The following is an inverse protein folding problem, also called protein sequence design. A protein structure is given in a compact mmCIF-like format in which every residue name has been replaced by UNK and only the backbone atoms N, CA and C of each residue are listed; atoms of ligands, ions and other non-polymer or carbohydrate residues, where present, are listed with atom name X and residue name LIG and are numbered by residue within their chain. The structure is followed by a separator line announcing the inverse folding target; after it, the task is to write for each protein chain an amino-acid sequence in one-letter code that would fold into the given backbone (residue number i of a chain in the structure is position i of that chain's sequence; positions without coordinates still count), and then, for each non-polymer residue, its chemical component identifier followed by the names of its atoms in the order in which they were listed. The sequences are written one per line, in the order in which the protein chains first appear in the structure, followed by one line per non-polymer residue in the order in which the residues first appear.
data_IF_325204034906
#
_entry.id   IF_325204034906
#
_cell.length_a   1.000
_cell.length_b   1.000
_cell.length_c   1.000
_cell.angle_alpha   90.00
_cell.angle_beta   90.00
_cell.angle_gamma   90.00
#
_symmetry.space_group_name_H-M   'P 1'
#
loop_
_entity.id
_entity.type
_entity.pdbx_description
1 polymer ?
#
# COMPACT_ATOMS: atom_id res chain seq x y z
N UNK A 1 17.44 -24.14 -4.58
CA UNK A 1 18.59 -23.78 -3.90
C UNK A 1 19.22 -23.40 -5.34
N UNK A 2 19.87 -22.48 -5.05
CA UNK A 2 21.16 -21.87 -5.77
C UNK A 2 21.95 -22.64 -6.09
N UNK A 3 22.73 -22.94 -7.16
CA UNK A 3 23.83 -23.37 -7.33
C UNK A 3 25.01 -22.87 -6.63
N UNK A 4 26.38 -23.60 -6.01
CA UNK A 4 27.57 -23.17 -5.54
C UNK A 4 28.26 -21.61 -6.08
N UNK A 5 28.24 -21.96 -7.33
CA UNK A 5 29.03 -21.11 -8.27
C UNK A 5 28.33 -19.76 -7.75
N UNK A 6 26.90 -19.63 -7.37
CA UNK A 6 26.11 -18.19 -7.08
C UNK A 6 26.95 -17.65 -5.77
N UNK A 7 27.93 -18.40 -4.78
CA UNK A 7 28.01 -18.04 -3.57
C UNK A 7 29.42 -17.64 -3.60
N UNK A 8 30.44 -17.39 -5.15
CA UNK A 8 31.34 -16.83 -4.97
C UNK A 8 32.00 -14.95 -4.39
N UNK A 9 32.80 -15.01 -3.66
CA UNK A 9 33.29 -14.04 -3.23
C UNK A 9 33.46 -12.57 -4.07
N UNK A 10 34.53 -12.95 -5.28
CA UNK A 10 35.19 -12.02 -6.03
C UNK A 10 33.77 -11.48 -7.20
N UNK A 11 32.57 -12.63 -7.32
CA UNK A 11 31.49 -12.38 -7.97
C UNK A 11 30.64 -11.69 -7.18
N UNK A 12 30.67 -11.84 -6.09
CA UNK A 12 29.60 -10.83 -5.14
C UNK A 12 29.80 -9.63 -4.79
N UNK A 13 31.39 -9.46 -4.85
CA UNK A 13 32.01 -8.33 -4.57
C UNK A 13 31.35 -7.24 -5.42
N UNK A 14 31.82 -7.49 -7.13
CA UNK A 14 31.38 -7.07 -8.25
C UNK A 14 30.34 -7.10 -8.53
N UNK A 15 28.84 -7.86 -8.37
CA UNK A 15 27.92 -7.54 -8.62
C UNK A 15 27.23 -6.41 -7.50
N UNK A 16 27.38 -6.37 -5.92
CA UNK A 16 27.12 -5.57 -4.94
C UNK A 16 27.55 -3.87 -5.66
N UNK A 17 29.33 -3.82 -5.89
CA UNK A 17 29.60 -2.08 -6.76
C UNK A 17 29.09 -2.28 -7.74
N UNK A 18 28.69 -3.08 -9.22
CA UNK A 18 27.82 -2.76 -10.05
C UNK A 18 26.24 -2.17 -9.53
N UNK A 19 25.91 -2.81 -8.30
CA UNK A 19 24.32 -2.67 -7.87
C UNK A 19 24.16 -1.48 -7.15
N UNK A 20 25.39 -0.64 -6.81
CA UNK A 20 25.45 0.72 -5.84
C UNK A 20 25.95 1.56 -6.79
N UNK A 21 26.77 1.06 -7.98
CA UNK A 21 27.06 2.39 -8.35
C UNK A 21 28.64 3.14 -7.87
N UNK A 22 29.16 2.07 -7.03
CA UNK A 22 30.45 2.35 -6.41
C UNK A 22 31.85 1.68 -7.06
N UNK A 23 32.97 2.49 -7.10
CA UNK A 23 34.04 1.45 -7.61
C UNK A 23 34.56 0.93 -6.45
N UNK A 24 34.43 1.26 -4.88
CA UNK A 24 34.97 0.56 -3.79
C UNK A 24 33.58 0.76 -2.53
N UNK A 25 34.13 -0.43 -1.98
CA UNK A 25 33.03 -0.48 -0.89
C UNK A 25 33.42 -0.44 0.72
N UNK A 26 34.69 0.70 0.45
CA UNK A 26 35.17 0.57 1.96
C UNK A 26 34.60 1.89 2.14
N UNK A 27 34.11 2.43 1.85
CA UNK A 27 32.59 3.48 2.12
C UNK A 27 31.47 2.87 3.12
N UNK A 28 31.15 1.74 3.06
CA UNK A 28 30.09 0.76 3.41
C UNK A 28 30.84 -0.06 4.67
N UNK A 29 32.23 -0.16 4.81
CA UNK A 29 32.84 -1.16 5.61
C UNK A 29 33.93 -2.15 4.86
N UNK A 30 34.08 -3.02 5.62
CA UNK A 30 35.09 -4.33 5.13
C UNK A 30 34.47 -5.55 5.66
N UNK A 31 33.88 -5.77 4.54
CA UNK A 31 33.42 -7.06 3.99
C UNK A 31 34.22 -8.23 4.22
N UNK A 32 33.95 -9.40 4.85
CA UNK A 32 35.00 -10.43 4.94
C UNK A 32 34.35 -11.33 3.69
N UNK A 33 35.20 -12.29 3.43
CA UNK A 33 34.67 -13.12 2.21
C UNK A 33 33.04 -14.04 2.09
N UNK A 34 32.76 -14.34 3.61
CA UNK A 34 32.00 -15.20 3.55
C UNK A 34 30.69 -13.94 3.78
N UNK A 35 30.95 -12.68 3.95
CA UNK A 35 29.69 -11.79 4.00
C UNK A 35 29.64 -11.42 2.22
N UNK A 36 30.83 -11.26 1.71
CA UNK A 36 30.56 -10.87 0.15
C UNK A 36 29.81 -12.36 -0.48
N UNK A 37 30.08 -13.65 -0.36
CA UNK A 37 29.87 -14.62 -0.61
C UNK A 37 28.05 -14.71 -0.42
N UNK A 38 27.74 -14.40 0.74
CA UNK A 38 26.51 -14.41 0.93
C UNK A 38 25.49 -13.65 -0.24
N UNK A 39 26.07 -12.02 0.63
CA UNK A 39 25.73 -11.00 -0.52
C UNK A 39 25.26 -11.40 -1.66
N UNK A 40 26.68 -12.33 -2.63
CA UNK A 40 26.26 -12.67 -3.81
C UNK A 40 25.22 -13.29 -4.12
N UNK A 41 24.79 -14.38 -3.32
CA UNK A 41 23.69 -15.28 -3.50
C UNK A 41 22.74 -14.57 -3.20
N UNK A 42 22.60 -13.41 -2.34
CA UNK A 42 21.40 -13.16 -2.68
C UNK A 42 20.92 -12.02 -3.36
N UNK A 43 22.41 -11.23 -4.26
CA UNK A 43 21.94 -10.60 -5.37
C UNK A 43 21.37 -11.71 -6.45
N UNK A 44 21.84 -12.69 -6.95
CA UNK A 44 21.67 -13.57 -7.82
C UNK A 44 19.83 -13.98 -7.41
N UNK A 45 19.69 -14.56 -5.83
CA UNK A 45 18.24 -14.69 -6.00
C UNK A 45 17.45 -13.91 -6.43
N UNK A 46 17.80 -12.58 -5.73
CA UNK A 46 16.95 -11.88 -5.94
C UNK A 46 16.60 -11.21 -7.56
N UNK A 47 17.80 -11.35 -8.76
CA UNK A 47 17.68 -11.57 -10.05
C UNK A 47 16.65 -12.50 -10.78
N UNK A 48 17.29 -13.53 -10.25
CA UNK A 48 16.50 -14.71 -10.89
C UNK A 48 14.95 -14.57 -10.38
N UNK A 49 14.16 -14.12 -9.09
CA UNK A 49 13.09 -13.99 -8.49
C UNK A 49 12.00 -12.74 -9.18
N UNK A 50 13.00 -11.65 -9.52
CA UNK A 50 12.23 -10.57 -9.82
C UNK A 50 12.84 -10.02 -10.79
N UNK A 51 12.02 -11.06 -11.98
CA UNK A 51 12.05 -10.70 -13.54
C UNK A 51 11.59 -9.35 -13.98
N UNK A 52 12.52 -8.32 -14.63
CA UNK A 52 11.99 -7.40 -15.27
C UNK A 52 12.08 -6.29 -14.39
N UNK A 53 12.48 -6.12 -13.07
CA UNK A 53 12.44 -5.07 -12.15
C UNK A 53 13.50 -5.57 -11.24
N UNK A 54 14.30 -4.15 -11.34
CA UNK A 54 15.38 -4.49 -10.06
C UNK A 54 14.98 -3.70 -8.98
N UNK A 55 14.78 -4.38 -7.85
CA UNK A 55 14.26 -3.70 -6.35
C UNK A 55 15.38 -2.62 -6.82
N UNK A 56 15.81 -2.07 -5.54
CA UNK A 56 16.32 -0.53 -5.35
C UNK A 56 17.13 -1.26 -3.83
N UNK A 57 18.29 -2.15 -3.98
CA UNK A 57 18.82 -2.88 -2.70
C UNK A 57 19.85 -1.19 -1.66
N UNK A 58 19.71 -1.52 -0.83
CA UNK A 58 20.47 -0.56 0.30
C UNK A 58 21.86 -0.80 0.45
N UNK A 59 22.41 0.14 0.30
CA UNK A 59 23.93 -0.68 1.12
C UNK A 59 24.08 -1.25 2.27
N UNK A 60 24.81 -2.91 2.62
CA UNK A 60 24.66 -3.43 3.24
C UNK A 60 25.41 -3.14 4.48
N UNK A 61 24.42 -3.21 5.89
CA UNK A 61 25.29 -2.67 6.93
C UNK A 61 26.08 -4.26 7.79
N UNK A 62 26.99 -3.51 8.21
CA UNK A 62 27.40 -4.59 8.96
C UNK A 62 26.99 -4.59 10.29
N UNK A 63 26.64 -6.17 10.54
CA UNK A 63 25.76 -6.14 12.05
C UNK A 63 26.77 -6.48 12.83
N UNK A 64 27.12 -5.32 13.91
CA UNK A 64 28.34 -5.66 14.89
C UNK A 64 28.02 -6.50 15.75
N UNK A 65 28.70 -7.70 15.10
CA UNK A 65 28.80 -9.27 15.58
C UNK A 65 29.03 -9.50 17.18
N UNK A 66 29.70 -8.40 17.65
CA UNK A 66 29.81 -8.01 19.49
C UNK A 66 28.81 -7.34 19.94
N UNK A 67 27.72 -7.05 19.17
CA UNK A 67 26.45 -6.44 19.72
C UNK A 67 25.13 -6.91 20.35
N UNK A 68 25.26 -8.68 19.84
CA UNK A 68 24.29 -9.67 20.51
C UNK A 68 24.39 -10.37 20.82
N UNK A 69 24.06 -11.50 21.83
CA UNK A 69 24.50 -12.76 22.45
C UNK A 69 23.79 -13.71 20.77
N UNK A 70 24.77 -14.56 20.65
CA UNK A 70 24.77 -15.71 20.21
C UNK A 70 24.09 -16.45 20.48
N UNK A 71 23.25 -16.90 20.25
CA UNK A 71 22.55 -18.45 20.77
C UNK A 71 22.22 -19.28 19.74
N UNK A 72 22.98 -20.62 19.98
CA UNK A 72 22.88 -21.18 18.41
C UNK A 72 21.49 -22.15 18.61
N UNK A 73 21.16 -22.60 17.29
CA UNK A 73 19.65 -23.73 17.07
C UNK A 73 19.15 -24.19 18.21
N UNK A 74 20.34 -25.42 18.46
CA UNK A 74 19.96 -26.37 19.95
C UNK A 74 19.74 -25.43 21.22
N UNK A 75 20.44 -24.61 21.43
CA UNK A 75 20.20 -23.68 23.15
C UNK A 75 19.12 -22.87 23.02
N UNK A 76 18.60 -22.24 21.64
CA UNK A 76 17.47 -21.67 21.70
C UNK A 76 15.82 -22.55 21.76
N UNK A 77 15.95 -23.81 21.50
CA UNK A 77 14.95 -24.56 20.73
C UNK A 77 15.09 -25.40 22.72
N UNK A 78 16.11 -25.59 22.88
CA UNK A 78 16.38 -26.04 24.68
C UNK A 78 15.69 -25.24 25.43
N UNK A 79 15.70 -23.71 25.66
CA UNK A 79 15.46 -22.79 26.51
C UNK A 79 13.87 -21.78 25.95
N UNK A 80 13.34 -22.74 24.92
CA UNK A 80 11.99 -22.49 24.23
C UNK A 80 11.48 -21.17 24.27
N UNK A 81 12.35 -20.55 23.54
CA UNK A 81 12.34 -18.99 23.59
C UNK A 81 11.46 -18.34 22.82
N UNK A 82 11.20 -18.80 21.46
CA UNK A 82 10.14 -18.82 20.70
C UNK A 82 9.05 -19.76 19.80
N UNK A 83 9.76 -21.10 20.44
CA UNK A 83 8.92 -21.96 19.98
C UNK A 83 8.82 -23.13 21.44
N UNK A 84 7.70 -23.87 21.57
CA UNK A 84 8.27 -25.15 22.61
C UNK A 84 9.16 -26.00 22.16
N UNK A 85 9.17 -27.34 23.09
CA UNK A 85 9.80 -28.37 22.39
C UNK A 85 9.03 -29.06 21.82
N UNK A 86 7.55 -29.00 21.63
CA UNK A 86 6.28 -30.11 20.57
C UNK A 86 6.28 -28.58 19.03
N UNK A 87 7.36 -27.60 19.51
CA UNK A 87 7.46 -27.03 17.67
C UNK A 87 6.81 -25.77 17.47
N UNK A 88 5.56 -25.66 19.01
CA UNK A 88 4.48 -24.48 18.68
C UNK A 88 4.99 -23.65 19.30
N UNK A 89 4.21 -22.06 19.03
CA UNK A 89 4.46 -20.50 19.43
C UNK A 89 3.77 -21.16 21.35
N UNK A 90 2.76 -21.37 21.56
CA UNK A 90 2.27 -21.65 22.61
C UNK A 90 2.92 -22.74 23.62
N UNK A 91 3.47 -22.10 25.13
CA UNK A 91 4.17 -22.80 25.77
C UNK A 91 5.41 -22.03 25.70
N UNK A 92 5.91 -21.28 24.66
CA UNK A 92 7.46 -20.48 24.29
C UNK A 92 7.38 -19.68 25.60
N UNK A 93 8.75 -19.13 25.84
CA UNK A 93 9.13 -17.39 26.51
C UNK A 93 8.11 -16.23 25.88
N UNK A 94 8.28 -16.01 24.35
CA UNK A 94 7.58 -15.68 23.48
C UNK A 94 6.02 -15.77 24.08
N UNK A 95 5.28 -16.38 23.69
CA UNK A 95 4.16 -16.72 24.12
C UNK A 95 3.79 -15.91 25.48
N UNK A 96 4.75 -16.40 26.58
CA UNK A 96 3.97 -15.97 28.06
C UNK A 96 4.30 -14.45 28.08
N UNK A 97 4.99 -13.60 27.38
CA UNK A 97 5.50 -12.20 27.06
C UNK A 97 4.86 -10.87 26.65
N UNK A 98 4.54 -11.69 25.74
CA UNK A 98 4.06 -11.44 24.13
C UNK A 98 2.55 -11.10 24.88
N UNK A 99 2.49 -9.49 24.83
CA UNK A 99 1.39 -8.29 24.94
C UNK A 99 1.37 -7.12 24.13
N UNK A 100 2.16 -7.54 22.48
CA UNK A 100 2.10 -6.45 21.76
C UNK A 100 1.01 -6.37 20.89
N UNK A 101 0.79 -5.06 20.89
CA UNK A 101 -0.72 -4.73 19.93
C UNK A 101 -0.52 -4.40 18.30
N UNK A 102 0.76 -4.82 17.86
CA UNK A 102 0.70 -4.64 16.84
C UNK A 102 1.71 -5.91 15.66
N UNK A 103 1.32 -6.46 14.59
CA UNK A 103 2.33 -7.26 14.19
C UNK A 103 3.82 -6.90 13.74
N UNK A 104 3.94 -5.60 13.47
CA UNK A 104 5.71 -5.02 13.59
C UNK A 104 6.15 -5.25 15.33
N UNK A 105 5.50 -5.04 16.56
CA UNK A 105 5.65 -5.18 17.38
C UNK A 105 5.86 -6.07 17.50
N UNK A 106 5.25 -7.67 17.36
CA UNK A 106 5.09 -9.17 17.84
C UNK A 106 7.06 -9.41 17.31
N UNK A 107 6.72 -8.85 16.19
CA UNK A 107 7.83 -9.35 15.18
C UNK A 107 9.07 -9.10 15.70
N UNK A 108 9.09 -7.46 16.25
CA UNK A 108 10.47 -6.87 16.82
C UNK A 108 10.84 -7.71 18.29
N UNK A 109 9.72 -7.85 19.17
CA UNK A 109 9.32 -8.60 19.87
C UNK A 109 10.62 -9.89 19.99
N UNK A 110 9.74 -10.70 18.93
CA UNK A 110 10.21 -11.94 18.65
C UNK A 110 12.00 -12.14 18.51
N UNK A 111 12.31 -11.04 17.74
CA UNK A 111 13.74 -10.52 17.33
C UNK A 111 14.40 -10.45 18.58
N UNK A 112 14.12 -9.42 19.10
CA UNK A 112 15.19 -8.83 20.41
C UNK A 112 15.39 -10.62 21.61
N UNK A 113 14.23 -11.13 21.50
CA UNK A 113 14.37 -12.21 22.56
C UNK A 113 15.27 -13.37 21.81
N UNK A 114 15.16 -13.57 20.62
CA UNK A 114 16.16 -14.28 19.85
C UNK A 114 17.13 -14.11 19.80
N UNK A 115 17.63 -12.59 19.93
CA UNK A 115 19.07 -11.68 19.42
C UNK A 115 19.46 -10.45 20.66
N UNK A 116 19.21 -11.23 21.96
CA UNK A 116 19.77 -10.42 22.85
C UNK A 116 20.73 -9.39 22.82
N UNK A 117 20.79 -8.24 23.06
CA UNK A 117 21.90 -7.46 22.82
C UNK A 117 22.99 -7.90 24.06
N UNK A 118 23.86 -7.35 23.95
CA UNK A 118 25.35 -7.66 25.27
C UNK A 118 25.78 -5.86 25.24
N UNK A 119 25.41 -4.85 24.97
CA UNK A 119 25.75 -3.62 25.27
C UNK A 119 24.95 -3.10 26.39
N UNK A 120 26.05 -2.74 27.74
CA UNK A 120 24.87 -2.84 28.88
C UNK A 120 24.51 -1.72 29.00
N UNK A 121 25.27 -0.26 27.97
CA UNK A 121 24.31 0.76 28.13
C UNK A 121 23.30 1.05 27.85
N UNK A 122 23.06 -0.06 26.27
CA UNK A 122 21.52 0.27 25.48
C UNK A 122 20.97 -0.69 26.56
N UNK A 123 21.17 -2.03 27.14
CA UNK A 123 20.53 -2.30 27.83
C UNK A 123 19.67 -1.88 28.76
N UNK A 124 20.46 -0.68 29.81
CA UNK A 124 20.05 -0.26 30.86
C UNK A 124 18.84 0.85 30.15
N UNK A 125 19.47 1.80 29.51
CA UNK A 125 18.69 2.56 28.01
C UNK A 125 17.11 1.88 28.42
N UNK A 126 17.31 0.88 27.59
CA UNK A 126 15.94 0.31 27.23
C UNK A 126 15.09 0.01 28.57
N UNK A 127 15.90 -0.52 29.67
CA UNK A 127 15.21 -0.77 31.34
C UNK A 127 14.60 0.50 31.50
N UNK A 128 15.72 1.68 31.84
CA UNK A 128 14.85 3.30 32.13
C UNK A 128 13.49 3.29 31.17
N UNK A 129 13.31 2.90 30.16
CA UNK A 129 12.13 3.38 29.29
C UNK A 129 11.36 2.22 29.54
N UNK A 130 11.42 1.13 29.76
CA UNK A 130 10.78 -0.12 30.42
C UNK A 130 10.26 0.76 31.80
N UNK A 131 10.98 1.03 32.64
CA UNK A 131 10.53 1.91 34.06
C UNK A 131 9.68 2.73 34.25
N UNK A 132 10.04 4.01 33.13
CA UNK A 132 9.14 5.39 32.63
C UNK A 132 8.10 4.40 32.47
N UNK A 133 7.02 3.92 31.34
CA UNK A 133 6.25 3.27 31.04
C UNK A 133 5.44 2.36 32.56
N UNK A 134 6.31 2.19 33.04
CA UNK A 134 5.68 1.51 33.97
C UNK A 134 5.23 2.60 35.16
N UNK A 135 5.75 3.48 35.58
CA UNK A 135 5.66 4.98 36.47
C UNK A 135 4.51 5.73 35.66
N UNK A 136 4.36 5.51 34.22
CA UNK A 136 3.41 6.62 33.65
C UNK A 136 2.36 5.94 32.89
N UNK A 137 1.98 5.18 33.60
CA UNK A 137 0.45 4.04 32.87
C UNK A 137 -0.53 4.79 32.00
N UNK A 138 -0.82 6.26 32.52
CA UNK A 138 -1.77 6.76 31.65
C UNK A 138 -1.22 6.81 30.34
N UNK A 139 0.22 7.35 29.86
CA UNK A 139 1.07 7.50 28.51
C UNK A 139 1.01 5.85 28.05
N UNK A 140 1.07 5.82 28.78
CA UNK A 140 1.79 3.71 28.45
C UNK A 140 0.22 3.53 27.44
N UNK A 141 -0.93 3.32 28.15
CA UNK A 141 -2.14 3.13 27.53
C UNK A 141 -3.11 4.09 26.46
N UNK A 142 -2.03 5.16 26.13
CA UNK A 142 -2.72 6.34 25.30
C UNK A 142 -2.00 5.58 23.89
N UNK A 143 -0.09 5.20 24.05
CA UNK A 143 0.36 4.93 23.00
C UNK A 143 0.02 3.62 22.28
N UNK A 144 -0.29 2.86 23.34
CA UNK A 144 -1.21 1.26 23.12
C UNK A 144 -2.41 1.49 22.49
N UNK A 145 -3.15 2.45 22.44
CA UNK A 145 -4.13 2.67 21.60
C UNK A 145 -3.80 3.53 20.44
N UNK A 146 -3.01 4.12 20.41
CA UNK A 146 -2.41 4.88 19.09
C UNK A 146 -1.84 4.13 18.49
N UNK A 147 -1.45 2.93 18.85
CA UNK A 147 -1.22 1.98 18.10
C UNK A 147 -1.87 0.27 17.47
N UNK A 148 -2.70 0.69 18.73
CA UNK A 148 -3.80 -0.44 18.53
C UNK A 148 -4.97 -0.02 16.66
N UNK A 149 -4.61 -1.40 15.74
CA UNK A 149 -5.08 -0.94 14.54
C UNK A 149 -4.33 -0.36 13.60
N UNK A 150 -2.79 -0.21 14.11
CA UNK A 150 -1.77 0.45 12.70
C UNK A 150 -1.82 -0.75 12.00
N UNK A 151 -1.54 -0.50 10.82
CA UNK A 151 -1.45 -1.37 9.98
C UNK A 151 0.33 -1.72 9.80
N UNK A 152 0.78 -2.55 9.16
CA UNK A 152 1.90 -2.98 8.90
C UNK A 152 2.16 -2.36 7.30
N UNK A 153 2.94 -1.15 7.87
CA UNK A 153 3.89 0.15 6.88
C UNK A 153 4.60 -1.00 6.11
N UNK A 154 5.86 -1.56 6.92
CA UNK A 154 6.84 -2.38 6.23
C UNK A 154 6.35 -2.97 4.81
N UNK A 155 5.35 -3.73 5.31
CA UNK A 155 4.54 -4.68 4.20
C UNK A 155 3.78 -3.87 3.09
N UNK A 156 3.01 -2.61 3.26
CA UNK A 156 2.50 -2.00 2.72
C UNK A 156 3.73 -1.72 1.81
N UNK A 157 5.04 -0.55 1.79
CA UNK A 157 6.08 -0.14 1.66
C UNK A 157 6.31 -0.96 0.81
N UNK A 158 7.07 -2.42 1.15
CA UNK A 158 7.62 -3.72 0.00
C UNK A 158 6.53 -3.90 -1.18
N UNK A 159 5.08 -3.71 -0.68
CA UNK A 159 4.25 -4.28 -1.84
C UNK A 159 4.20 -3.17 -3.06
N UNK A 160 4.07 -1.92 -2.45
CA UNK A 160 4.50 -0.64 -3.67
C UNK A 160 5.66 -0.57 -3.93
N UNK A 161 6.77 -0.99 -3.38
CA UNK A 161 8.20 -0.63 -4.02
C UNK A 161 8.18 -2.31 -5.10
N UNK A 162 7.56 -2.98 -5.26
CA UNK A 162 7.52 -4.48 -6.22
C UNK A 162 6.66 -3.98 -7.10
N UNK A 163 5.93 -3.05 -6.97
CA UNK A 163 4.91 -2.88 -7.82
C UNK A 163 3.48 -3.72 -8.06
N UNK A 164 3.33 -4.26 -7.11
CA UNK A 164 2.52 -5.12 -6.65
C UNK A 164 1.11 -4.17 -5.74
N UNK A 165 1.51 -3.44 -5.26
CA UNK A 165 0.55 -2.04 -4.42
C UNK A 165 -0.40 -1.78 -4.59
N UNK A 166 -2.01 -1.85 -4.04
CA UNK A 166 -3.43 -1.16 -4.08
C UNK A 166 -3.05 0.63 -3.64
N UNK A 167 -4.33 0.95 -4.18
CA UNK A 167 -4.73 2.24 -3.32
C UNK A 167 -4.85 1.98 -1.61
N UNK A 168 -5.33 1.09 -0.97
CA UNK A 168 -5.14 0.75 -0.04
C UNK A 168 -4.23 0.66 0.73
N UNK A 169 -2.88 -0.23 0.17
CA UNK A 169 -1.41 0.31 0.58
C UNK A 169 -0.60 1.28 0.73
N UNK A 170 -1.35 2.73 0.34
CA UNK A 170 -1.32 3.82 0.34
C UNK A 170 -1.88 4.72 1.12
N UNK A 171 -2.90 3.96 1.49
CA UNK A 171 -4.01 4.42 3.17
C UNK A 171 -3.42 3.46 4.21
N UNK A 172 -2.61 2.68 4.05
CA UNK A 172 -2.23 1.56 5.00
C UNK A 172 -0.41 2.92 5.25
N UNK A 173 0.06 3.31 4.53
CA UNK A 173 1.02 4.14 4.65
C UNK A 173 0.58 5.62 5.87
N UNK A 174 -0.31 5.98 5.15
CA UNK A 174 -0.96 7.39 5.83
C UNK A 174 -1.22 7.23 6.83
N UNK A 175 -1.90 6.03 7.11
CA UNK A 175 -2.34 5.67 8.82
C UNK A 175 -1.59 5.02 9.36
N UNK A 176 -0.15 4.67 9.29
CA UNK A 176 0.76 4.66 9.49
C UNK A 176 1.63 5.51 10.31
N UNK A 177 2.19 6.78 8.98
CA UNK A 177 2.91 7.69 9.18
C UNK A 177 2.02 8.74 10.40
N UNK A 178 0.81 8.60 10.17
CA UNK A 178 -0.45 9.59 11.61
C UNK A 178 -0.45 8.74 12.74
N UNK A 179 -0.40 7.49 12.74
CA UNK A 179 0.21 6.89 14.20
C UNK A 179 1.01 7.39 14.77
N UNK A 180 2.20 7.09 14.04
CA UNK A 180 3.62 7.69 14.03
C UNK A 180 4.08 9.03 14.78
N UNK A 181 3.33 9.79 13.89
CA UNK A 181 3.21 11.12 14.18
C UNK A 181 2.36 11.42 15.56
N UNK A 182 1.14 10.30 16.01
CA UNK A 182 0.24 11.08 17.23
C UNK A 182 1.62 10.09 17.95
N UNK A 183 2.16 9.05 18.14
CA UNK A 183 2.64 8.67 19.00
C UNK A 183 3.69 9.80 19.74
N UNK A 184 4.26 10.03 18.44
CA UNK A 184 5.68 11.46 19.04
C UNK A 184 5.21 12.23 20.08
N UNK A 185 4.02 13.02 19.72
CA UNK A 185 3.34 13.48 20.02
C UNK A 185 2.92 13.56 21.53
N UNK A 186 2.81 12.11 21.83
CA UNK A 186 2.16 12.17 23.36
C UNK A 186 3.47 11.30 23.99
N UNK A 187 4.52 11.12 23.31
CA UNK A 187 5.81 11.15 24.07
C UNK A 187 5.96 12.67 24.11
N UNK A 188 6.27 13.38 23.89
CA UNK A 188 6.45 14.81 23.67
C UNK A 188 5.45 15.65 25.09
N UNK A 189 4.40 15.15 25.14
CA UNK A 189 3.20 15.48 26.53
C UNK A 189 3.28 14.76 27.54
N UNK A 190 3.91 13.66 27.13
CA UNK A 190 4.13 12.82 28.33
C UNK A 190 5.99 13.16 29.11
N UNK A 191 6.65 13.81 28.47
CA UNK A 191 7.83 14.61 29.14
C UNK A 191 7.64 15.61 30.13
N UNK A 192 6.63 15.30 31.11
CA UNK A 192 6.50 16.30 32.00
C UNK A 192 7.73 16.63 33.03
N UNK A 193 8.47 17.87 32.64
CA UNK A 193 9.18 18.32 33.95
C UNK A 193 11.07 17.37 34.12
N UNK A 194 11.02 16.07 33.67
CA UNK A 194 12.51 15.38 33.68
C UNK A 194 13.01 14.81 32.61
N UNK A 195 11.98 14.95 31.42
CA UNK A 195 12.51 14.67 30.42
C UNK A 195 11.87 13.16 30.10
N UNK A 196 12.31 12.55 28.62
CA UNK A 196 12.03 11.33 28.48
C UNK A 196 13.26 10.52 28.28
N UNK A 197 13.41 9.22 28.97
CA UNK A 197 14.61 8.82 28.99
C UNK A 197 15.49 8.34 27.89
N UNK A 198 16.31 8.59 27.57
CA UNK A 198 16.96 8.06 26.23
C UNK A 198 16.60 7.29 25.40
N UNK A 199 16.13 6.00 25.36
CA UNK A 199 15.76 5.39 24.59
C UNK A 199 14.68 6.00 23.56
N UNK A 200 13.47 6.72 25.20
CA UNK A 200 12.19 7.15 24.45
C UNK A 200 12.65 7.94 23.91
N UNK A 201 12.99 9.29 24.17
CA UNK A 201 13.77 10.76 23.75
C UNK A 201 14.23 9.97 21.85
N UNK A 202 15.07 9.06 21.50
CA UNK A 202 15.57 8.53 20.45
C UNK A 202 14.05 7.67 19.46
N UNK A 203 13.25 7.38 19.98
CA UNK A 203 12.58 6.99 19.21
C UNK A 203 11.24 8.10 18.98
N UNK A 204 11.04 9.20 19.68
CA UNK A 204 10.06 10.47 19.51
C UNK A 204 11.08 10.76 18.53
N UNK A 205 12.30 11.20 18.67
CA UNK A 205 12.92 11.64 17.40
C UNK A 205 13.05 11.31 15.98
N UNK A 206 12.68 10.24 15.98
CA UNK A 206 12.27 8.94 14.96
C UNK A 206 11.10 9.21 14.34
N UNK A 207 9.86 9.25 15.19
CA UNK A 207 8.94 9.31 14.89
C UNK A 207 7.98 10.83 14.56
N UNK A 208 8.87 11.90 15.23
CA UNK A 208 8.64 13.29 14.80
C UNK A 208 8.38 13.61 12.86
N UNK A 209 9.66 12.69 12.34
CA UNK A 209 9.81 12.76 10.87
C UNK A 209 8.94 12.20 9.87
N UNK A 210 8.23 11.48 10.92
CA UNK A 210 6.72 11.31 9.98
C UNK A 210 5.84 11.97 9.85
N UNK A 211 5.82 12.95 10.28
CA UNK A 211 5.30 13.99 10.38
C UNK A 211 5.83 15.22 9.22
N UNK A 212 6.11 14.73 8.21
CA UNK A 212 6.30 14.88 6.99
C UNK A 212 5.75 15.74 5.61
N UNK A 213 6.45 16.14 4.47
CA UNK A 213 5.18 16.48 3.63
C UNK A 213 4.85 15.49 3.09
N UNK A 214 5.58 14.02 2.95
CA UNK A 214 4.77 13.31 2.65
C UNK A 214 3.39 12.51 3.09
N UNK A 215 3.21 12.49 4.50
CA UNK A 215 1.95 12.46 5.06
C UNK A 215 0.72 13.69 4.90
N UNK A 216 1.27 14.73 4.69
CA UNK A 216 0.34 15.63 4.69
C UNK A 216 -0.13 15.45 2.41
N UNK A 217 0.96 14.96 1.65
CA UNK A 217 0.56 15.04 0.24
C UNK A 217 -0.40 13.47 0.06
N UNK A 218 0.09 12.52 1.53
CA UNK A 218 -1.05 11.57 1.48
C UNK A 218 -2.60 11.64 1.71
N UNK A 219 -2.34 12.62 3.08
CA UNK A 219 -3.77 12.88 3.59
C UNK A 219 -4.83 14.05 2.47
N UNK A 220 -4.12 14.65 1.53
CA UNK A 220 -4.87 15.33 0.39
C UNK A 220 -5.04 14.72 -0.95
N UNK A 221 -4.58 13.46 -0.61
CA UNK A 221 -4.67 12.66 -2.42
C UNK A 221 -5.05 11.81 -2.38
N UNK A 222 -5.44 10.83 -1.03
CA UNK A 222 -5.99 10.25 -0.95
C UNK A 222 -8.01 10.45 -0.48
N UNK A 223 -8.56 9.39 -1.36
CA UNK A 223 -9.99 9.73 -0.93
C UNK A 223 -10.19 8.63 1.11
N UNK A 224 -11.31 8.83 1.50
CA UNK A 224 -11.43 8.48 2.93
C UNK A 224 -11.91 6.62 2.37
N UNK A 225 -12.48 6.11 1.24
CA UNK A 225 -12.60 5.08 0.64
C UNK A 225 -11.69 4.61 -0.25
N UNK A 226 -10.95 3.70 0.14
CA UNK A 226 -9.96 3.02 -0.69
C UNK A 226 -10.30 1.77 -1.78
N UNK A 227 -10.52 1.68 -3.32
CA UNK A 227 -10.52 -0.14 -3.79
C UNK A 227 -9.53 -0.50 -3.23
N UNK A 228 -9.82 -1.59 -3.64
CA UNK A 228 -8.91 -2.98 -3.30
C UNK A 228 -8.08 -2.77 -4.80
N UNK A 229 -8.43 -2.52 -5.69
CA UNK A 229 -7.71 -2.37 -7.28
C UNK A 229 -7.53 -1.53 -8.24
N UNK A 230 -6.30 -0.73 -8.10
CA UNK A 230 -5.78 0.50 -9.09
C UNK A 230 -7.50 0.49 -10.26
N UNK A 231 -7.55 -0.01 -10.98
CA UNK A 231 -8.61 -0.64 -11.75
C UNK A 231 -10.20 0.20 -11.96
N UNK A 232 -10.28 -0.19 -10.64
CA UNK A 232 -11.81 0.42 -10.01
C UNK A 232 -11.92 2.19 -9.79
N UNK A 233 -10.66 2.56 -9.45
CA UNK A 233 -10.73 4.02 -9.81
C UNK A 233 -11.40 4.38 -8.47
N UNK A 234 -11.28 6.35 -8.12
CA UNK A 234 -11.84 6.40 -6.86
C UNK A 234 -11.44 7.01 -5.84
N UNK A 235 -9.92 6.38 -6.05
CA UNK A 235 -8.98 6.28 -4.85
C UNK A 235 -8.17 7.80 -4.50
N UNK A 236 -8.23 8.94 -5.34
CA UNK A 236 -8.27 10.23 -5.48
C UNK A 236 -9.05 11.07 -5.00
N UNK A 237 -8.76 11.94 -4.12
CA UNK A 237 -9.51 13.11 -3.12
C UNK A 237 -9.66 13.87 -4.73
N UNK A 238 -11.25 14.47 -4.15
CA UNK A 238 -11.59 15.78 -4.99
C UNK A 238 -10.68 16.65 -4.68
N UNK A 239 -10.69 17.53 -5.55
CA UNK A 239 -9.64 18.64 -5.18
C UNK A 239 -8.17 18.83 -5.83
N UNK A 240 -7.72 17.58 -5.60
CA UNK A 240 -6.46 17.33 -5.47
C UNK A 240 -5.54 17.50 -6.46
N UNK A 241 -6.31 17.12 -7.58
CA UNK A 241 -5.99 16.93 -9.24
C UNK A 241 -6.82 17.30 -10.10
N UNK A 242 -6.73 19.03 -10.55
CA UNK A 242 -7.93 19.93 -11.07
C UNK A 242 -8.33 18.69 -12.92
N UNK A 243 -7.29 18.55 -13.40
CA UNK A 243 -7.35 18.01 -14.66
C UNK A 243 -8.41 16.26 -14.11
N UNK A 244 -8.19 15.70 -12.97
CA UNK A 244 -8.79 14.38 -12.90
C UNK A 244 -10.22 15.30 -12.22
N UNK A 245 -10.66 16.15 -11.59
CA UNK A 245 -11.75 16.97 -11.59
C UNK A 245 -12.60 16.97 -12.35
N UNK A 246 -11.98 17.57 -13.09
CA UNK A 246 -12.68 17.72 -14.87
C UNK A 246 -12.77 16.52 -15.90
N UNK A 247 -12.51 15.79 -15.65
CA UNK A 247 -12.84 14.38 -16.45
C UNK A 247 -13.75 13.83 -15.66
N UNK A 248 -14.44 13.64 -14.27
CA UNK A 248 -14.74 13.15 -13.82
C UNK A 248 -16.28 14.29 -13.70
N UNK A 249 -16.18 15.35 -14.00
CA UNK A 249 -17.47 16.19 -13.97
C UNK A 249 -17.56 15.83 -15.48
N UNK A 250 -16.92 16.30 -16.29
CA UNK A 250 -17.10 15.65 -18.15
C UNK A 250 -18.06 13.68 -18.04
N UNK A 251 -17.54 13.29 -17.34
CA UNK A 251 -18.26 11.97 -16.86
C UNK A 251 -19.55 12.06 -16.33
N UNK A 252 -20.05 12.39 -15.02
CA UNK A 252 -20.96 12.83 -14.94
C UNK A 252 -22.23 14.18 -15.48
N UNK A 253 -21.89 15.07 -16.04
CA UNK A 253 -22.32 15.87 -17.14
C UNK A 253 -23.16 14.85 -17.93
N UNK A 254 -22.15 13.97 -18.86
CA UNK A 254 -22.71 12.74 -19.94
C UNK A 254 -23.71 11.73 -19.47
N UNK A 255 -23.54 11.41 -17.94
CA UNK A 255 -24.99 11.05 -17.25
C UNK A 255 -25.81 11.37 -17.61
N UNK A 256 -25.73 12.87 -16.74
CA UNK A 256 -27.07 13.45 -16.82
C UNK A 256 -27.78 13.58 -18.15
N UNK A 257 -26.70 13.95 -18.96
CA UNK A 257 -27.66 14.16 -20.73
C UNK A 257 -27.89 12.51 -21.07
N UNK A 258 -27.18 11.24 -20.56
CA UNK A 258 -28.05 9.87 -20.72
C UNK A 258 -29.88 10.14 -20.53
N UNK A 259 -29.78 10.40 -19.23
CA UNK A 259 -30.85 10.63 -18.23
C UNK A 259 -32.08 11.43 -19.38
N UNK A 260 -31.52 12.52 -19.39
CA UNK A 260 -32.45 14.03 -20.07
C UNK A 260 -33.07 13.21 -21.46
N UNK A 261 -31.93 11.94 -22.01
CA UNK A 261 -31.93 11.61 -23.48
C UNK A 261 -33.08 10.54 -23.23
N UNK A 262 -33.24 9.75 -22.28
CA UNK A 262 -33.68 8.96 -21.87
C UNK A 262 -35.36 9.56 -21.70
N UNK A 263 -35.47 10.72 -20.96
CA UNK A 263 -36.68 11.05 -20.55
C UNK A 263 -37.28 11.54 -22.10
N UNK A 264 -36.73 12.22 -22.82
CA UNK A 264 -36.83 12.80 -23.56
C UNK A 264 -37.58 11.80 -25.15
N UNK A 265 -36.70 10.36 -25.24
CA UNK A 265 -37.33 9.33 -25.82
C UNK A 265 -38.15 8.92 -25.45
N UNK A 266 -39.00 9.13 -24.14
CA UNK A 266 -39.86 8.43 -23.78
C UNK A 266 -41.10 9.05 -24.52
N UNK A 267 -40.98 10.37 -24.26
CA UNK A 267 -41.93 11.41 -24.22
C UNK A 267 -42.39 11.40 -26.12
N UNK A 268 -41.17 11.60 -26.80
CA UNK A 268 -41.50 11.37 -28.46
C UNK A 268 -41.74 10.37 -29.01
N UNK A 269 -41.67 9.14 -28.16
CA UNK A 269 -42.42 7.79 -28.77
C UNK A 269 -43.62 7.61 -27.91
N UNK A 270 -44.02 8.69 -26.88
CA UNK A 270 -45.09 8.05 -26.14
C UNK A 270 -44.88 6.84 -25.46
N UNK A 271 -43.66 5.79 -25.68
CA UNK A 271 -43.60 4.78 -24.64
C UNK A 271 -43.18 5.06 -23.18
N UNK A 272 -43.88 5.00 -22.57
CA UNK A 272 -43.61 5.22 -21.03
C UNK A 272 -42.35 3.94 -20.27
N UNK A 273 -42.70 2.63 -21.07
CA UNK A 273 -41.73 1.72 -20.72
C UNK A 273 -40.09 1.48 -20.82
N UNK A 274 -39.63 2.44 -22.19
CA UNK A 274 -38.87 2.78 -22.65
C UNK A 274 -37.31 2.95 -21.20
N UNK A 275 -36.52 2.54 -21.41
CA UNK A 275 -35.23 2.49 -20.56
C UNK A 275 -33.94 2.42 -21.26
N UNK A 276 -33.03 3.27 -21.13
CA UNK A 276 -31.54 3.34 -21.57
C UNK A 276 -30.98 2.79 -20.38
N UNK A 277 -30.12 1.58 -21.28
CA UNK A 277 -29.44 0.06 -20.15
C UNK A 277 -28.26 0.41 -21.17
N UNK A 278 -27.24 -0.21 -19.80
CA UNK A 278 -25.89 -0.45 -20.42
C UNK A 278 -25.63 -2.12 -20.17
N UNK A 279 -24.52 -2.71 -21.26
CA UNK A 279 -23.75 -3.90 -21.03
C UNK A 279 -23.20 -4.25 -22.13
N UNK A 280 -21.61 -4.87 -21.45
CA UNK A 280 -20.56 -5.24 -21.83
C UNK A 280 -19.99 -5.19 -23.51
N UNK A 281 -21.51 -5.91 -23.94
CA UNK A 281 -21.38 -6.16 -25.77
C UNK A 281 -22.18 -4.69 -26.75
N UNK A 282 -23.11 -4.67 -25.88
CA UNK A 282 -23.76 -3.61 -26.77
C UNK A 282 -23.63 -1.98 -26.62
N UNK A 283 -23.21 -2.02 -25.18
CA UNK A 283 -22.99 -0.40 -24.52
C UNK A 283 -23.72 -0.24 -23.81
N UNK A 284 -24.54 1.28 -24.13
CA UNK A 284 -25.61 1.99 -23.97
C UNK A 284 -26.54 1.33 -25.38
N UNK A 285 -28.07 1.27 -24.63
CA UNK A 285 -28.75 0.88 -25.85
C UNK A 285 -29.98 1.37 -24.87
N UNK A 286 -31.47 1.29 -25.74
CA UNK A 286 -32.54 1.87 -25.49
C UNK A 286 -33.31 0.09 -25.51
N UNK A 287 -33.68 -0.47 -23.83
CA UNK A 287 -34.59 -1.08 -24.44
C UNK A 287 -36.20 -1.32 -23.91
N UNK A 288 -37.01 -1.63 -24.86
CA UNK A 288 -38.31 -1.49 -25.08
C UNK A 288 -39.26 -3.33 -24.73
N UNK A 289 -40.11 -3.48 -24.23
CA UNK A 289 -40.70 -4.55 -24.36
C UNK A 289 -41.44 -4.47 -25.83
N UNK A 290 -40.94 -6.03 -26.38
CA UNK A 290 -42.11 -6.15 -27.70
C UNK A 290 -43.11 -5.53 -28.45
N UNK A 291 -43.73 -5.63 -27.39
CA UNK A 291 -45.31 -5.11 -27.46
C UNK A 291 -45.27 -3.73 -27.62
N UNK A 292 -44.44 -2.84 -27.02
CA UNK A 292 -44.07 -1.60 -27.42
C UNK A 292 -42.93 -0.84 -28.17
N UNK A 293 -42.78 -1.84 -28.87
CA UNK A 293 -41.80 -1.50 -30.08
C UNK A 293 -42.28 -0.90 -31.08
N UNK A 294 -43.73 -0.77 -31.62
CA UNK A 294 -43.82 -0.85 -32.97
C UNK A 294 -43.65 0.62 -33.05
N UNK A 295 -43.98 1.60 -32.46
CA UNK A 295 -43.56 3.54 -32.29
C UNK A 295 -42.35 3.78 -32.54
N UNK A 296 -41.07 2.64 -32.34
CA UNK A 296 -39.82 2.97 -32.44
C UNK A 296 -39.44 1.92 -33.82
N UNK A 297 -40.15 0.87 -34.30
CA UNK A 297 -39.90 0.61 -36.13
C UNK A 297 -40.28 1.34 -36.92
N UNK A 298 -41.45 1.99 -37.10
CA UNK A 298 -42.34 2.67 -37.81
C UNK A 298 -42.34 4.11 -37.80
N UNK A 299 -42.61 4.80 -39.09
CA UNK A 299 -42.69 6.35 -39.18
C UNK A 299 -42.91 7.31 -38.29
N UNK A 300 -42.44 8.47 -37.75
CA UNK A 300 -41.20 8.95 -38.16
C UNK A 300 -39.59 8.67 -37.02
N UNK A 301 -39.72 7.18 -36.63
CA UNK A 301 -39.12 7.12 -35.78
C UNK A 301 -38.19 6.35 -35.89
N UNK A 302 -38.13 5.30 -37.24
CA UNK A 302 -37.71 4.10 -38.22
C UNK A 302 -36.33 4.31 -38.34
N UNK A 303 -35.92 5.98 -38.80
CA UNK A 303 -34.92 6.22 -39.12
C UNK A 303 -33.84 6.89 -37.90
N UNK A 304 -34.20 7.20 -36.52
CA UNK A 304 -33.65 7.48 -35.65
C UNK A 304 -33.26 6.48 -35.17
N UNK A 305 -34.38 4.99 -34.43
CA UNK A 305 -34.11 4.50 -33.85
C UNK A 305 -33.67 2.88 -34.49
N UNK A 306 -32.19 2.80 -34.08
CA UNK A 306 -31.89 1.64 -35.28
C UNK A 306 -32.04 0.21 -34.53
N UNK A 307 -32.72 -0.62 -34.77
CA UNK A 307 -33.14 -2.25 -34.14
C UNK A 307 -31.71 -2.97 -34.09
N UNK A 308 -30.93 -3.29 -32.97
CA UNK A 308 -29.69 -4.14 -32.95
C UNK A 308 -30.01 -5.38 -32.49
N UNK A 309 -31.02 -6.04 -31.42
CA UNK A 309 -31.28 -7.00 -31.13
C UNK A 309 -32.56 -7.34 -30.84
N UNK A 310 -32.91 -8.45 -30.70
CA UNK A 310 -34.69 -9.12 -30.51
C UNK A 310 -34.46 -9.81 -29.35
N UNK A 311 -35.13 -9.70 -28.11
CA UNK A 311 -35.29 -10.85 -27.12
C UNK A 311 -36.28 -11.64 -26.78
N UNK A 312 -36.02 -12.25 -26.13
CA UNK A 312 -37.89 -13.28 -26.03
C UNK A 312 -38.67 -12.21 -25.38
N UNK A 313 -38.53 -11.28 -24.83
CA UNK A 313 -39.64 -10.24 -24.23
C UNK A 313 -38.82 -8.73 -24.40
N UNK A 314 -38.03 -8.69 -24.81
CA UNK A 314 -37.67 -7.04 -25.29
C UNK A 314 -36.88 -6.90 -26.86
N UNK A 315 -37.14 -5.64 -27.20
CA UNK A 315 -36.48 -5.54 -28.65
C UNK A 315 -35.26 -4.00 -27.59
N UNK A 316 -33.92 -4.07 -28.87
CA UNK A 316 -33.10 -3.14 -28.07
C UNK A 316 -33.14 -2.58 -29.72
N UNK A 317 -32.29 -0.82 -29.57
CA UNK A 317 -32.23 -0.07 -30.17
C UNK A 317 -31.20 0.47 -29.50
N UNK A 318 -30.40 1.09 -30.65
CA UNK A 318 -29.43 2.72 -30.38
C UNK A 318 -29.96 4.10 -31.27
N UNK A 319 -29.48 4.91 -31.18
CA UNK A 319 -29.60 6.15 -31.48
C UNK A 319 -28.10 6.81 -32.14
N UNK A 320 -27.80 7.03 -32.62
CA UNK A 320 -26.11 8.03 -33.04
C UNK A 320 -26.35 9.18 -31.99
N UNK A 321 -26.99 9.80 -31.52
CA UNK A 321 -26.72 10.80 -30.12
C UNK A 321 -26.22 9.91 -29.12
N UNK A 322 -27.00 8.58 -28.45
CA UNK A 322 -26.96 7.72 -27.59
C UNK A 322 -25.26 7.38 -27.85
N UNK A 323 -25.26 6.85 -29.07
CA UNK A 323 -23.64 6.43 -29.47
C UNK A 323 -22.48 7.47 -29.21
N UNK A 324 -22.56 8.69 -29.49
CA UNK A 324 -21.82 9.88 -29.19
C UNK A 324 -21.75 9.87 -27.58
N UNK A 325 -22.82 9.94 -27.02
CA UNK A 325 -22.62 10.25 -25.97
C UNK A 325 -21.97 9.02 -25.00
N UNK A 326 -22.22 7.63 -24.98
CA UNK A 326 -21.00 6.80 -24.96
C UNK A 326 -19.82 6.79 -24.90
N UNK A 327 -19.47 7.10 -26.21
CA UNK A 327 -18.33 7.94 -26.45
C UNK A 327 -17.49 8.71 -25.85
N UNK A 328 -18.36 9.84 -25.08
CA UNK A 328 -17.39 11.28 -24.21
C UNK A 328 -17.71 10.17 -22.99
N UNK A 329 -18.79 9.28 -22.24
CA UNK A 329 -18.71 8.95 -21.31
C UNK A 329 -17.28 8.28 -20.87
N UNK A 330 -17.58 7.68 -21.80
CA UNK A 330 -15.89 6.27 -22.06
C UNK A 330 -14.77 6.74 -21.81
N UNK A 331 -14.70 7.49 -23.02
CA UNK A 331 -13.25 8.47 -22.97
C UNK A 331 -13.15 9.79 -21.67
N UNK A 332 -13.75 10.29 -21.03
CA UNK A 332 -14.14 10.69 -19.98
C UNK A 332 -13.61 9.89 -18.49
N UNK A 333 -14.13 8.74 -18.77
CA UNK A 333 -13.81 7.35 -17.80
C UNK A 333 -12.39 6.68 -17.89
N UNK A 334 -11.97 6.82 -18.90
CA UNK A 334 -10.48 6.15 -19.35
C UNK A 334 -9.52 7.09 -19.03
N UNK A 335 -9.74 8.44 -19.03
CA UNK A 335 -9.21 9.71 -18.89
C UNK A 335 -8.51 9.65 -17.46
N UNK A 336 -10.11 9.95 -16.72
CA UNK A 336 -9.93 10.10 -15.19
C UNK A 336 -9.39 9.06 -14.34
N UNK A 337 -9.33 7.47 -15.07
CA UNK A 337 -8.23 6.15 -14.61
C UNK A 337 -7.07 6.18 -14.98
N UNK A 338 -6.70 6.94 -15.74
CA UNK A 338 -5.34 7.37 -16.23
C UNK A 338 -4.59 8.06 -15.96
N UNK A 339 -5.04 9.24 -14.84
CA UNK A 339 -4.63 10.36 -14.27
C UNK A 339 -4.66 9.72 -12.89
N UNK A 340 -5.77 8.91 -12.17
CA UNK A 340 -5.61 8.50 -11.19
C UNK A 340 -4.39 6.90 -10.86
N UNK A 341 -4.39 6.70 -11.77
CA UNK A 341 -3.00 5.65 -12.52
C UNK A 341 -1.73 6.60 -12.29
N UNK A 342 -1.76 7.65 -12.36
CA UNK A 342 -0.42 8.20 -13.34
C UNK A 342 -0.31 8.90 -10.98
N UNK A 343 -1.09 9.33 -10.68
CA UNK A 343 -2.09 9.69 -9.31
C UNK A 343 -0.19 8.78 -8.39
N UNK A 344 -1.52 7.31 -8.55
CA UNK A 344 -0.54 6.16 -7.90
C UNK A 344 0.43 6.32 -7.65
N UNK A 345 1.48 6.19 -9.14
CA UNK A 345 2.52 5.42 -9.34
C UNK A 345 3.75 7.24 -8.81
N UNK A 346 2.88 8.77 -9.17
CA UNK A 346 3.64 9.46 -8.47
C UNK A 346 4.05 9.16 -6.65
N UNK A 347 2.62 8.52 -6.45
CA UNK A 347 2.83 8.45 -4.49
C UNK A 347 3.45 7.40 -4.17
N UNK A 348 3.44 6.30 -4.85
CA UNK A 348 4.32 5.12 -4.83
C UNK A 348 5.75 5.38 -4.93
N UNK A 349 5.93 6.48 -6.02
CA UNK A 349 7.65 6.52 -5.77
C UNK A 349 8.05 7.02 -4.77
N UNK A 350 7.14 8.95 -4.78
CA UNK A 350 7.24 9.02 -2.99
C UNK A 350 7.37 8.50 -2.30
N UNK A 351 6.96 7.36 -1.37
CA UNK A 351 7.25 6.59 -0.62
C UNK A 351 8.37 6.11 -0.92
N UNK A 352 8.78 5.51 -1.62
CA UNK A 352 9.94 4.66 -1.89
C UNK A 352 11.07 5.65 -2.13
N UNK A 353 11.07 6.74 -2.47
CA UNK A 353 12.07 7.68 -2.01
C UNK A 353 11.97 8.13 -0.31
N UNK A 354 10.99 8.58 -0.09
CA UNK A 354 11.69 8.60 1.85
C UNK A 354 11.79 7.13 2.41
N UNK A 355 11.38 5.94 2.01
CA UNK A 355 12.30 4.95 2.55
C UNK A 355 13.63 4.58 2.64
N UNK A 356 14.49 5.64 1.37
CA UNK A 356 15.91 6.12 1.64
C UNK A 356 16.68 6.58 2.79
N UNK A 357 15.76 7.67 3.17
CA UNK A 357 16.05 8.37 4.00
C UNK A 357 16.04 8.29 5.18
#
# INVERSE_FOLDING_TARGET
PLPSAHFDSRSGERDLKKRLGVADLNAFGQFSRSELSAIGGLLKYVDLTQIGKKPVIRAPRRSAGDAVLLIDPATRTSLELTRSATGEKKGSLLSAIDRTVTGAGARELAARLSSPMCDIAAINARLDAVSYLIDEPGLREDLRKALTGTTDIARAISRLSFGRGSPRDLGFVCDGLSAAANCAALLASGARGMGLPEELARIAACLERASGPLLEELKSALADDLPVHRRDGGFVRAGYMTDLDEARRLKDDARQILAELEARYREETGVKTLKVRQNNILGFFIEVTQGNSEPLTSAPHDKVFRHRQTMANAMRFVTEELAETEGRISTAGDRALALEQEAFNKLAHQIGEAEVD
#
